data_IF_767569744651
#
_entry.id   IF_767569744651
#
_cell.length_a   1.000
_cell.length_b   1.000
_cell.length_c   1.000
_cell.angle_alpha   90.00
_cell.angle_beta   90.00
_cell.angle_gamma   90.00
#
_symmetry.space_group_name_H-M   'P 1'
#
loop_
_entity.id
_entity.type
_entity.pdbx_description
1 polymer ?
#
# COMPACT_ATOMS: atom_id res chain seq x y z
N UNK A 1 -26.71 -18.72 -15.88
CA UNK A 1 -26.61 -19.42 -14.39
C UNK A 1 -25.18 -19.32 -14.85
N UNK A 2 -24.92 -18.83 -13.17
CA UNK A 2 -23.30 -18.38 -13.09
C UNK A 2 -23.39 -19.69 -11.73
N UNK A 3 -21.64 -20.80 -13.00
CA UNK A 3 -21.13 -21.62 -12.13
C UNK A 3 -20.88 -21.92 -10.59
N UNK A 4 -21.46 -22.49 -9.92
CA UNK A 4 -21.02 -22.12 -8.44
C UNK A 4 -19.59 -22.51 -7.95
N UNK A 5 -18.71 -23.50 -8.69
CA UNK A 5 -17.48 -23.61 -8.79
C UNK A 5 -17.06 -22.53 -9.49
N UNK A 6 -17.38 -20.99 -9.74
CA UNK A 6 -16.52 -20.11 -9.97
C UNK A 6 -16.51 -18.70 -9.38
N UNK A 7 -17.46 -19.14 -8.22
CA UNK A 7 -17.88 -17.62 -7.32
C UNK A 7 -16.46 -17.51 -6.24
N UNK A 8 -15.87 -16.37 -6.39
CA UNK A 8 -14.89 -16.43 -5.44
C UNK A 8 -15.05 -16.55 -4.27
N UNK A 9 -14.47 -17.21 -3.25
CA UNK A 9 -14.52 -18.03 -1.63
C UNK A 9 -14.79 -16.60 -1.08
N UNK A 10 -16.31 -17.06 0.07
CA UNK A 10 -16.90 -15.45 0.53
C UNK A 10 -16.02 -15.36 1.40
N UNK A 11 -15.90 -14.73 1.83
CA UNK A 11 -14.90 -13.49 2.43
C UNK A 11 -15.48 -12.61 3.07
N UNK A 12 -15.50 -11.84 4.09
CA UNK A 12 -15.70 -10.50 4.63
C UNK A 12 -15.17 -9.67 3.96
N UNK A 13 -15.73 -8.85 3.24
CA UNK A 13 -14.65 -7.57 2.71
C UNK A 13 -14.46 -6.31 3.39
N UNK A 14 -13.50 -5.70 3.32
CA UNK A 14 -12.93 -4.54 4.02
C UNK A 14 -14.24 -3.76 3.74
N UNK A 15 -15.05 -2.89 4.77
CA UNK A 15 -16.05 -2.09 5.00
C UNK A 15 -15.84 -0.59 4.15
N UNK A 16 -14.34 -0.21 4.49
CA UNK A 16 -13.82 0.88 3.46
C UNK A 16 -12.71 0.97 2.90
N UNK A 17 -12.38 2.39 2.28
CA UNK A 17 -11.42 1.94 1.49
C UNK A 17 -10.07 2.24 2.42
N UNK A 18 -9.87 3.27 3.98
CA UNK A 18 -8.99 3.76 4.69
C UNK A 18 -8.32 1.89 5.49
N UNK A 19 -9.62 1.28 5.55
CA UNK A 19 -9.35 -0.33 6.07
C UNK A 19 -8.70 -1.22 5.12
N UNK A 20 -8.86 -1.04 3.75
CA UNK A 20 -8.22 -1.42 2.58
C UNK A 20 -7.09 -1.14 2.78
N UNK A 21 -6.21 0.26 2.43
CA UNK A 21 -5.17 0.47 2.70
C UNK A 21 -4.71 0.33 3.69
N UNK A 22 -5.17 0.01 5.02
CA UNK A 22 -4.46 -0.16 5.95
C UNK A 22 -3.97 -1.41 5.94
N UNK A 23 -4.57 -2.61 5.64
CA UNK A 23 -4.55 -4.08 5.58
C UNK A 23 -3.28 -3.89 4.21
N UNK A 24 -2.97 -3.47 3.82
CA UNK A 24 -1.91 -2.81 2.13
C UNK A 24 -1.03 -2.59 2.48
N UNK A 25 -1.24 -1.45 3.66
CA UNK A 25 0.07 -0.26 4.43
C UNK A 25 0.72 -2.02 5.25
N UNK A 26 -0.20 -3.09 6.12
CA UNK A 26 0.79 -4.16 7.04
C UNK A 26 1.23 -5.01 6.02
N UNK A 27 1.03 -5.09 4.71
CA UNK A 27 1.31 -6.00 4.04
C UNK A 27 0.73 -7.76 4.03
N UNK A 28 -0.68 -7.23 4.58
CA UNK A 28 -1.40 -8.51 4.53
C UNK A 28 -2.48 -8.16 3.19
N UNK A 29 -3.43 -9.24 2.89
CA UNK A 29 -4.24 -9.32 1.30
C UNK A 29 -5.52 -8.39 1.85
N UNK A 30 -5.56 -7.26 1.02
CA UNK A 30 -6.62 -6.43 0.89
C UNK A 30 -7.96 -6.50 0.95
N UNK A 31 -8.13 -7.95 0.38
CA UNK A 31 -9.45 -8.49 0.14
C UNK A 31 -9.91 -8.90 1.76
N UNK A 32 -9.39 -9.72 2.02
CA UNK A 32 -9.65 -11.11 3.70
C UNK A 32 -8.54 -10.68 4.20
N UNK A 33 -7.81 -9.67 4.51
CA UNK A 33 -7.04 -9.23 6.19
C UNK A 33 -6.14 -10.39 6.48
N UNK A 34 -6.23 -11.78 6.23
CA UNK A 34 -5.53 -12.65 6.76
C UNK A 34 -4.00 -13.08 6.40
N UNK A 35 -4.04 -13.58 4.86
CA UNK A 35 -2.70 -13.85 4.19
C UNK A 35 -1.90 -12.90 4.18
N UNK A 36 -1.13 -12.90 4.08
CA UNK A 36 0.38 -11.99 3.63
C UNK A 36 0.22 -11.83 2.07
N UNK A 37 0.47 -10.06 2.03
CA UNK A 37 0.34 -9.69 0.27
C UNK A 37 1.36 -10.16 -0.04
N UNK A 38 2.67 -10.50 0.28
CA UNK A 38 4.18 -9.91 -0.37
C UNK A 38 4.74 -11.60 -0.24
N UNK A 39 5.27 -12.35 -0.98
CA UNK A 39 6.15 -13.29 -0.86
C UNK A 39 7.69 -13.39 -0.43
N UNK A 40 7.89 -12.10 -1.49
CA UNK A 40 9.37 -11.83 -0.93
C UNK A 40 9.62 -10.34 -0.85
N UNK A 41 9.95 -9.55 0.18
CA UNK A 41 10.23 -8.02 0.35
C UNK A 41 9.34 -7.40 -0.91
N UNK A 42 8.96 -6.52 -2.00
CA UNK A 42 8.41 -5.51 -2.63
C UNK A 42 7.34 -6.85 -3.80
N UNK A 43 7.72 -8.47 -3.67
CA UNK A 43 7.08 -9.63 -4.69
C UNK A 43 5.38 -9.97 -4.45
N UNK A 44 4.60 -9.67 -4.75
CA UNK A 44 2.81 -10.15 -4.49
C UNK A 44 3.22 -11.23 -4.46
N UNK A 45 2.27 -11.98 -4.02
CA UNK A 45 1.85 -13.17 -4.27
C UNK A 45 0.99 -13.46 -5.50
N UNK A 46 0.80 -14.45 -6.12
CA UNK A 46 0.23 -14.48 -7.63
C UNK A 46 -1.35 -14.56 -7.21
N UNK A 47 -1.41 -15.66 -6.19
CA UNK A 47 -3.18 -15.75 -5.72
C UNK A 47 -2.67 -15.76 -4.47
N UNK A 48 -3.52 -15.52 -3.53
CA UNK A 48 -3.88 -15.51 -2.03
C UNK A 48 -4.58 -16.74 -1.61
N UNK A 49 -3.63 -17.32 -0.86
CA UNK A 49 -3.68 -18.56 -0.06
C UNK A 49 -4.64 -18.75 0.48
N UNK A 50 -5.50 -17.38 0.87
CA UNK A 50 -6.80 -17.44 2.05
C UNK A 50 -7.87 -17.38 1.31
N UNK A 51 -7.69 -16.09 0.14
CA UNK A 51 -9.54 -16.02 -0.27
C UNK A 51 -9.22 -16.06 -1.26
N UNK A 52 -8.04 -16.64 -2.27
CA UNK A 52 -7.83 -16.67 -3.62
C UNK A 52 -8.17 -15.78 -4.78
N UNK A 53 -7.39 -14.73 -4.22
CA UNK A 53 -7.50 -13.32 -4.96
C UNK A 53 -6.39 -13.56 -6.01
N UNK A 54 -6.59 -13.49 -7.36
CA UNK A 54 -5.35 -12.99 -8.35
C UNK A 54 -5.58 -11.31 -7.93
N UNK A 55 -3.61 -11.71 -7.61
CA UNK A 55 -2.53 -10.51 -7.58
C UNK A 55 -1.97 -10.33 -7.78
N UNK A 56 -1.61 -11.22 -9.19
CA UNK A 56 -0.58 -10.90 -10.57
C UNK A 56 -1.08 -9.83 -11.64
N UNK A 57 -2.49 -9.73 -11.53
CA UNK A 57 -2.17 -8.51 -12.48
C UNK A 57 -2.63 -7.31 -11.85
N UNK A 58 -1.79 -6.72 -10.57
CA UNK A 58 -1.49 -5.80 -10.29
C UNK A 58 -0.21 -5.13 -11.19
N UNK A 59 -0.54 -3.81 -11.28
CA UNK A 59 0.09 -2.74 -11.91
C UNK A 59 0.87 -1.22 -10.99
N UNK A 60 1.23 -1.81 -10.19
CA UNK A 60 1.59 -0.96 -8.64
C UNK A 60 3.11 -0.40 -8.75
N UNK A 61 3.61 -0.27 -10.38
CA UNK A 61 5.49 -0.61 -10.11
C UNK A 61 5.84 0.78 -9.95
N UNK A 62 5.47 2.20 -10.23
CA UNK A 62 6.04 3.49 -10.28
C UNK A 62 5.52 4.26 -8.98
N UNK A 63 4.15 4.11 -9.07
CA UNK A 63 3.51 4.97 -7.80
C UNK A 63 4.22 4.97 -6.78
N UNK A 64 4.47 3.67 -6.34
CA UNK A 64 5.06 3.68 -4.93
C UNK A 64 6.27 4.32 -4.24
N UNK A 65 7.65 4.13 -5.18
CA UNK A 65 8.42 5.51 -5.54
C UNK A 65 8.47 6.43 -5.59
N UNK A 66 7.27 7.36 -5.69
CA UNK A 66 7.12 8.52 -6.18
C UNK A 66 6.31 8.86 -4.81
N UNK A 67 5.02 8.02 -3.95
CA UNK A 67 4.63 8.74 -3.13
C UNK A 67 5.83 8.20 -2.31
N UNK A 68 6.50 7.62 -1.95
CA UNK A 68 7.78 7.34 -1.18
C UNK A 68 9.17 8.73 -0.93
N UNK A 69 8.92 9.09 -2.23
CA UNK A 69 10.04 10.13 -2.35
C UNK A 69 9.37 11.49 -1.36
N UNK A 70 8.17 11.82 -1.98
CA UNK A 70 7.14 12.77 -1.46
C UNK A 70 7.82 12.84 -0.22
N UNK A 71 7.25 11.69 0.30
CA UNK A 71 6.80 11.47 2.19
C UNK A 71 8.13 11.41 2.99
N UNK A 72 9.32 11.13 2.40
CA UNK A 72 10.28 10.98 3.02
C UNK A 72 11.21 12.46 2.57
N UNK A 73 10.96 13.11 1.47
CA UNK A 73 11.53 14.85 1.09
C UNK A 73 10.72 15.81 2.10
N UNK A 74 9.11 15.59 2.56
CA UNK A 74 8.69 16.27 3.58
C UNK A 74 8.71 16.05 4.92
N UNK A 75 9.19 14.76 5.48
CA UNK A 75 10.02 14.27 6.45
C UNK A 75 11.44 14.88 6.87
N UNK A 76 12.64 14.78 5.85
CA UNK A 76 13.72 15.57 6.01
C UNK A 76 14.31 16.43 5.67
N UNK A 77 12.84 17.57 4.86
CA UNK A 77 13.20 18.40 4.19
C UNK A 77 13.33 19.89 5.70
N UNK A 78 12.50 19.72 6.45
CA UNK A 78 12.30 20.00 7.73
C UNK A 78 13.08 20.21 8.69
N UNK A 79 14.17 19.09 8.97
CA UNK A 79 15.18 18.45 9.50
C UNK A 79 16.19 19.11 8.72
N UNK A 80 16.78 19.02 7.69
CA UNK A 80 17.94 19.65 7.09
C UNK A 80 17.56 20.62 7.04
N UNK A 81 16.69 21.93 7.04
CA UNK A 81 16.25 23.43 7.35
C UNK A 81 16.62 23.02 9.00
N UNK A 82 16.19 22.83 10.26
CA UNK A 82 16.55 22.76 11.09
C UNK A 82 17.82 22.64 11.20
N UNK A 83 18.57 21.86 10.82
CA UNK A 83 19.89 21.27 11.29
C UNK A 83 20.77 22.45 10.60
N UNK A 84 20.58 22.88 9.38
CA UNK A 84 21.85 23.67 8.93
C UNK A 84 21.15 25.31 9.29
N UNK A 85 20.17 25.48 10.07
CA UNK A 85 19.73 27.42 9.94
C UNK A 85 19.63 27.66 11.59
N UNK A 86 19.56 26.28 12.28
CA UNK A 86 19.45 26.03 13.75
C UNK A 86 20.25 26.10 14.25
N UNK A 87 20.87 24.78 14.42
CA UNK A 87 21.99 23.89 14.89
C UNK A 87 23.64 24.53 13.95
N UNK A 88 23.30 25.29 12.90
CA UNK A 88 24.67 25.77 12.39
C UNK A 88 25.41 24.63 12.12
N UNK A 89 24.98 23.34 11.43
CA UNK A 89 25.61 22.40 11.02
C UNK A 89 26.25 22.68 9.99
N UNK A 90 27.47 22.19 9.16
CA UNK A 90 28.15 22.20 8.33
C UNK A 90 27.55 21.50 6.88
N UNK A 91 27.25 22.19 5.80
CA UNK A 91 26.29 21.33 4.50
C UNK A 91 26.76 19.84 4.42
N UNK A 92 28.45 19.44 4.68
CA UNK A 92 28.89 18.28 4.30
C UNK A 92 28.54 17.39 5.46
N UNK A 93 28.25 17.67 6.84
CA UNK A 93 27.72 16.64 8.00
C UNK A 93 26.39 16.41 7.81
N UNK A 94 25.59 17.40 7.54
CA UNK A 94 24.55 17.14 7.48
C UNK A 94 24.24 16.58 6.29
N UNK A 95 24.67 16.23 4.59
CA UNK A 95 24.41 15.98 3.91
C UNK A 95 25.38 14.10 4.26
N UNK A 96 25.63 14.29 4.73
CA UNK A 96 26.48 12.52 5.36
C UNK A 96 25.79 12.01 6.21
N UNK A 97 24.77 12.77 7.27
CA UNK A 97 23.98 11.78 8.11
C UNK A 97 22.52 11.95 7.27
N UNK A 98 21.87 12.53 6.04
CA UNK A 98 20.74 12.69 5.94
C UNK A 98 20.54 11.62 4.86
N UNK A 99 21.89 11.85 4.23
CA UNK A 99 21.66 10.61 3.18
C UNK A 99 21.80 9.06 3.45
N UNK A 100 22.31 8.44 4.13
CA UNK A 100 21.87 7.26 4.49
C UNK A 100 20.79 7.52 5.62
N UNK A 101 20.39 7.87 5.98
CA UNK A 101 18.67 7.88 6.70
C UNK A 101 17.58 8.45 5.47
N UNK A 102 18.14 8.63 4.55
CA UNK A 102 17.10 9.11 3.08
C UNK A 102 16.71 7.78 2.75
N UNK A 103 18.07 6.90 2.55
CA UNK A 103 18.07 5.17 2.16
C UNK A 103 17.44 4.33 2.59
N UNK A 104 17.59 4.59 3.50
CA UNK A 104 17.19 3.91 5.45
C UNK A 104 15.69 3.96 4.70
N UNK A 105 15.39 4.94 5.20
CA UNK A 105 13.61 5.39 5.26
C UNK A 105 13.11 5.12 3.67
N UNK A 106 13.48 5.74 2.62
CA UNK A 106 12.68 4.85 1.41
C UNK A 106 13.23 3.64 1.70
N UNK A 107 14.11 2.72 1.44
CA UNK A 107 13.79 1.08 1.96
C UNK A 107 12.77 0.57 2.36
N UNK A 108 12.76 1.35 3.56
CA UNK A 108 11.74 0.73 4.76
C UNK A 108 9.87 1.15 4.47
N UNK A 109 9.97 1.89 3.36
CA UNK A 109 8.92 3.05 3.00
C UNK A 109 7.84 2.28 1.79
N UNK A 110 9.09 1.53 0.68
CA UNK A 110 8.67 0.66 -0.37
C UNK A 110 7.51 -0.63 -0.15
N UNK A 111 7.96 -1.08 0.27
CA UNK A 111 6.81 -2.45 0.69
C UNK A 111 5.46 -1.81 1.32
N UNK A 112 5.67 -1.31 2.68
CA UNK A 112 4.03 -0.93 2.74
C UNK A 112 3.34 -0.01 1.83
N UNK A 113 3.90 1.12 1.03
CA UNK A 113 3.50 2.34 0.24
C UNK A 113 2.63 0.89 -1.09
N UNK A 114 3.63 0.09 -1.39
CA UNK A 114 3.65 -0.60 -2.58
C UNK A 114 1.91 -1.37 -1.81
N UNK A 115 2.09 -1.94 -0.62
CA UNK A 115 0.44 -2.43 -0.29
C UNK A 115 -0.14 -1.95 -0.49
N UNK A 116 -0.18 -0.89 -0.32
CA UNK A 116 -1.32 0.16 0.50
C UNK A 116 -1.30 0.88 -1.15
N UNK A 117 -0.56 0.68 -1.85
CA UNK A 117 -1.51 0.77 -3.66
C UNK A 117 -1.77 -0.17 -3.97
N UNK A 118 -1.39 -1.52 -4.11
CA UNK A 118 -2.19 -2.51 -4.46
C UNK A 118 -3.54 -2.49 -4.01
N UNK A 119 -3.58 -2.17 -2.59
CA UNK A 119 -4.94 -2.42 -1.88
C UNK A 119 -6.14 -1.17 -2.66
N UNK A 120 -5.24 -0.21 -2.93
CA UNK A 120 -6.15 1.10 -3.76
C UNK A 120 -6.60 0.84 -4.60
N UNK A 121 -5.72 0.33 -5.65
CA UNK A 121 -5.88 -0.03 -7.25
C UNK A 121 -7.09 -0.86 -7.31
N UNK A 122 -7.18 -2.34 -6.44
CA UNK A 122 -8.27 -3.20 -6.15
C UNK A 122 -9.76 -2.85 -5.52
N UNK A 123 -9.43 -1.92 -4.70
CA UNK A 123 -10.41 -0.87 -4.05
C UNK A 123 -11.60 -0.21 -4.71
N UNK A 124 -10.39 0.47 -5.91
CA UNK A 124 -11.39 1.02 -7.05
C UNK A 124 -11.72 0.66 -8.70
N UNK A 125 -11.18 -0.92 -8.35
CA UNK A 125 -10.85 -1.74 -9.75
C UNK A 125 -10.36 -1.37 -10.59
N UNK A 126 -9.07 -0.52 -10.43
CA UNK A 126 -8.24 0.37 -11.93
C UNK A 126 -7.59 -0.67 -12.18
N UNK A 127 -7.36 -0.54 -13.68
CA UNK A 127 -6.39 -1.77 -14.57
C UNK A 127 -7.16 -2.84 -14.64
N UNK A 128 -6.77 -3.91 -14.69
CA UNK A 128 -7.18 -5.53 -14.77
C UNK A 128 -7.64 -5.65 -13.16
N UNK A 129 -7.79 -5.17 -12.16
CA UNK A 129 -8.86 -5.74 -11.34
C UNK A 129 -10.26 -5.59 -11.43
N UNK A 130 -10.97 -6.60 -10.89
CA UNK A 130 -12.31 -6.10 -11.08
C UNK A 130 -12.89 -5.40 -9.52
N UNK A 131 -14.09 -4.67 -9.45
CA UNK A 131 -14.64 -4.51 -8.48
C UNK A 131 -15.71 -5.24 -7.56
N UNK A 132 -15.13 -6.15 -6.33
CA UNK A 132 -16.40 -7.35 -5.98
C UNK A 132 -17.09 -6.14 -5.00
N UNK A 133 -16.72 -5.05 -4.60
CA UNK A 133 -17.68 -4.40 -3.60
C UNK A 133 -19.43 -4.74 -3.65
N UNK A 134 -19.95 -5.25 -2.80
CA UNK A 134 -21.29 -4.83 -2.46
C UNK A 134 -21.96 -3.70 -2.66
N UNK A 135 -22.34 -3.32 -3.04
CA UNK A 135 -23.34 -1.94 -2.70
C UNK A 135 -23.71 -1.77 -1.42
N UNK A 136 -23.38 -0.98 -0.37
CA UNK A 136 -24.37 -0.79 0.98
C UNK A 136 -25.74 -0.34 0.21
N UNK A 137 -26.84 -0.80 0.14
CA UNK A 137 -28.29 -0.34 0.31
C UNK A 137 -28.40 0.26 1.19
N UNK A 138 -28.75 1.68 1.15
CA UNK A 138 -29.07 2.32 2.18
C UNK A 138 -30.39 1.13 2.90
N UNK A 139 -30.22 1.26 3.79
CA UNK A 139 -31.23 0.91 4.82
C UNK A 139 -32.60 1.88 5.08
N UNK A 140 -33.30 0.65 4.35
CA UNK A 140 -34.80 1.49 3.87
C UNK A 140 -35.43 1.54 5.87
N UNK A 141 -35.25 3.07 6.12
CA UNK A 141 -35.32 2.76 7.68
C UNK A 141 -37.20 3.19 7.53
N UNK A 142 -37.93 2.11 8.06
CA UNK A 142 -39.66 2.39 7.63
C UNK A 142 -40.07 3.89 8.60
#
# INVERSE_FOLDING_TARGET
MADPLTSPPRVELPASAPETLLRGLRGRCPRCGEAGLFRKWLKPVDTCPNCAQDWSVQQADDFPAYIGIFVVGHLLAPVVIMMISTFGMSAWLTLAIILPVSVVMLIAMLQPVKGAVIGMLWWWGVGAFKQERRKVEPTEEP
#
